data_IF_010724575058
#
_entry.id   IF_010724575058
#
_cell.length_a   1.000
_cell.length_b   1.000
_cell.length_c   1.000
_cell.angle_alpha   90.00
_cell.angle_beta   90.00
_cell.angle_gamma   90.00
#
_symmetry.space_group_name_H-M   'P 1'
#
loop_
_entity.id
_entity.type
_entity.pdbx_description
1 polymer ?
#
# COMPACT_ATOMS: atom_id res chain seq x y z
N UNK A 1 0.40 -27.34 10.58
CA UNK A 1 0.12 -26.55 9.46
C UNK A 1 1.34 -25.99 8.76
N UNK A 2 1.60 -25.87 7.90
CA UNK A 2 2.79 -24.97 6.88
C UNK A 2 2.68 -23.55 6.89
N UNK A 3 3.29 -22.50 8.37
CA UNK A 3 2.83 -21.02 7.95
C UNK A 3 3.38 -21.11 6.53
N UNK A 4 2.67 -20.63 5.78
CA UNK A 4 3.31 -20.17 4.43
C UNK A 4 3.82 -18.64 4.73
N UNK A 5 4.87 -18.34 5.63
CA UNK A 5 5.63 -17.28 4.99
C UNK A 5 5.31 -16.65 3.47
N UNK A 6 4.03 -15.91 2.85
CA UNK A 6 4.12 -15.57 1.99
C UNK A 6 5.35 -14.43 1.47
N UNK A 7 6.83 -14.51 1.62
CA UNK A 7 7.72 -13.59 1.17
C UNK A 7 7.65 -13.63 -0.63
N UNK A 8 7.25 -12.13 -0.24
CA UNK A 8 7.77 -11.38 -1.99
C UNK A 8 8.65 -11.65 -2.59
N UNK A 9 8.42 -12.18 -3.55
CA UNK A 9 9.32 -12.78 -4.48
C UNK A 9 9.33 -11.85 -5.62
N UNK A 10 10.65 -10.95 -6.03
CA UNK A 10 10.91 -10.23 -7.44
C UNK A 10 11.38 -10.70 -8.65
N UNK A 11 11.11 -12.29 -8.69
CA UNK A 11 11.76 -13.32 -10.00
C UNK A 11 10.30 -13.29 -11.05
N UNK A 12 10.67 -12.45 -11.78
CA UNK A 12 9.43 -12.86 -13.51
C UNK A 12 8.10 -12.65 -12.47
N UNK A 13 7.56 -11.43 -12.33
CA UNK A 13 6.72 -11.31 -11.56
C UNK A 13 6.33 -9.79 -12.29
N UNK A 14 5.02 -9.01 -12.62
CA UNK A 14 4.08 -7.81 -13.17
C UNK A 14 3.88 -6.91 -12.31
N UNK A 15 4.41 -5.47 -12.35
CA UNK A 15 4.64 -4.86 -11.11
C UNK A 15 4.29 -3.82 -11.41
N UNK A 16 3.44 -3.09 -11.09
CA UNK A 16 2.41 -1.83 -10.93
C UNK A 16 3.74 -0.60 -10.26
N UNK A 17 4.48 0.27 -10.94
CA UNK A 17 5.90 0.91 -10.72
C UNK A 17 5.30 1.94 -10.21
N UNK A 18 6.06 2.65 -9.01
CA UNK A 18 4.93 4.38 -8.37
C UNK A 18 5.19 5.21 -9.01
N UNK A 19 4.23 5.61 -9.04
CA UNK A 19 3.83 7.00 -9.69
C UNK A 19 3.08 7.54 -8.53
N UNK A 20 3.60 9.40 -8.47
CA UNK A 20 2.74 10.12 -7.58
C UNK A 20 1.51 10.50 -7.94
N UNK A 21 0.82 10.64 -7.23
CA UNK A 21 -0.98 11.05 -6.87
C UNK A 21 -2.05 9.76 -8.09
N UNK A 22 -0.90 8.73 -9.17
CA UNK A 22 -1.26 7.83 -9.57
C UNK A 22 -1.62 6.24 -8.23
N UNK A 23 -0.56 5.76 -7.93
CA UNK A 23 -0.23 4.78 -7.27
C UNK A 23 -0.83 5.10 -5.76
N UNK A 24 -2.00 5.80 -5.54
CA UNK A 24 -3.42 5.71 -4.63
C UNK A 24 -4.09 4.23 -4.57
N UNK A 25 -4.29 4.07 -3.44
CA UNK A 25 -5.64 2.86 -3.15
C UNK A 25 -6.19 2.08 -4.46
N UNK A 26 -6.78 3.11 -4.73
CA UNK A 26 -7.88 2.80 -5.64
C UNK A 26 -7.29 2.02 -7.24
N UNK A 27 -6.17 2.70 -7.30
CA UNK A 27 -5.33 2.28 -8.81
C UNK A 27 -4.61 0.70 -8.31
N UNK A 28 -4.09 1.04 -6.93
CA UNK A 28 -3.16 -0.43 -6.51
C UNK A 28 -4.02 -1.74 -6.87
N UNK A 29 -5.72 -1.98 -6.48
CA UNK A 29 -6.59 -2.45 -6.42
C UNK A 29 -6.36 -3.09 -7.79
N UNK A 30 -7.03 -2.22 -8.31
CA UNK A 30 -7.20 -1.87 -9.81
C UNK A 30 -6.59 -3.11 -10.61
N UNK A 31 -4.94 -2.71 -10.45
CA UNK A 31 -3.85 -3.19 -11.30
C UNK A 31 -3.78 -4.46 -10.21
N UNK A 32 -4.23 -4.85 -9.31
CA UNK A 32 -4.32 -6.59 -8.73
C UNK A 32 -5.20 -7.32 -9.75
N UNK A 33 -6.53 -6.29 -9.73
CA UNK A 33 -7.89 -6.74 -10.67
C UNK A 33 -7.54 -7.37 -11.85
N UNK A 34 -6.42 -6.35 -12.26
CA UNK A 34 -5.82 -6.93 -13.95
C UNK A 34 -4.79 -7.67 -13.94
N UNK A 35 -3.86 -8.19 -12.95
CA UNK A 35 -2.61 -9.68 -12.86
C UNK A 35 -1.67 -8.99 -12.32
N UNK A 36 -1.22 -7.78 -11.97
CA UNK A 36 -0.74 -7.21 -10.71
C UNK A 36 -0.20 -8.18 -9.80
N UNK A 37 1.48 -8.50 -10.22
CA UNK A 37 1.77 -9.53 -8.76
C UNK A 37 2.11 -8.55 -7.78
N UNK A 38 2.81 -7.64 -8.01
CA UNK A 38 3.30 -6.55 -6.85
C UNK A 38 2.94 -5.00 -7.17
N UNK A 39 2.61 -4.56 -6.33
CA UNK A 39 1.67 -3.20 -6.50
C UNK A 39 2.86 -1.75 -5.68
N UNK A 40 3.69 -1.08 -6.30
CA UNK A 40 3.93 0.02 -5.31
C UNK A 40 3.35 1.24 -5.24
N UNK A 41 3.48 1.65 -3.71
CA UNK A 41 2.30 2.76 -3.87
C UNK A 41 3.00 3.94 -4.30
N UNK A 42 2.57 5.03 -4.43
CA UNK A 42 3.36 6.56 -4.36
C UNK A 42 4.41 6.89 -3.68
N UNK A 43 5.19 7.35 -4.22
CA UNK A 43 6.71 8.08 -3.01
C UNK A 43 5.66 8.65 -2.09
N UNK A 44 6.67 8.77 -0.76
CA UNK A 44 6.11 9.39 0.47
C UNK A 44 7.11 9.88 1.19
N UNK A 45 7.51 11.32 1.53
CA UNK A 45 8.37 11.62 1.95
C UNK A 45 8.50 11.00 3.33
N UNK A 46 9.39 10.87 3.90
CA UNK A 46 9.74 10.45 5.18
C UNK A 46 9.37 11.43 6.18
N UNK A 47 10.13 12.42 5.70
CA UNK A 47 9.38 13.73 7.10
C UNK A 47 8.13 13.62 7.02
N UNK A 48 7.55 13.54 6.28
CA UNK A 48 5.58 13.51 6.43
C UNK A 48 4.89 12.32 6.98
N UNK A 49 5.76 11.04 6.70
CA UNK A 49 5.33 9.81 7.16
C UNK A 49 5.59 9.92 8.61
N UNK A 50 6.81 9.94 9.45
CA UNK A 50 6.97 10.10 10.39
C UNK A 50 6.26 11.16 12.18
N UNK A 51 5.28 11.90 11.24
CA UNK A 51 4.61 12.69 11.63
C UNK A 51 2.89 12.07 11.71
N UNK A 52 2.74 11.15 11.32
CA UNK A 52 1.22 9.90 10.78
C UNK A 52 1.04 8.82 12.08
N UNK A 53 0.04 8.99 12.61
CA UNK A 53 -0.52 7.77 13.05
C UNK A 53 -1.03 6.84 12.29
N UNK A 54 -0.56 5.99 12.64
CA UNK A 54 -1.87 4.56 12.74
C UNK A 54 -3.17 4.39 13.08
N UNK A 55 -4.00 4.48 12.18
CA UNK A 55 -5.38 4.63 12.45
C UNK A 55 -6.44 3.12 11.96
N UNK A 56 -6.77 2.28 13.02
CA UNK A 56 -7.49 1.09 12.22
C UNK A 56 -8.76 1.55 11.88
N UNK A 57 -9.25 2.50 10.15
CA UNK A 57 -10.69 2.48 10.17
C UNK A 57 -11.48 1.17 9.49
N UNK A 58 -12.26 1.02 10.43
CA UNK A 58 -13.44 -0.08 10.43
C UNK A 58 -14.74 0.19 9.66
N UNK A 59 -14.94 1.58 9.45
CA UNK A 59 -16.02 1.75 8.70
C UNK A 59 -15.63 1.71 6.45
N UNK A 60 -14.18 1.74 7.04
CA UNK A 60 -14.00 1.29 5.03
C UNK A 60 -13.14 0.21 5.23
N UNK A 61 -12.68 -0.66 6.37
CA UNK A 61 -11.73 -1.60 6.45
C UNK A 61 -10.66 -1.96 5.86
N UNK A 62 -10.09 -0.44 6.58
CA UNK A 62 -8.19 -0.01 5.90
C UNK A 62 -7.81 0.24 7.06
N UNK A 63 -6.35 0.52 6.79
CA UNK A 63 -5.28 0.95 7.41
C UNK A 63 -4.72 2.70 7.43
N UNK A 64 -4.78 3.10 7.89
CA UNK A 64 -5.02 4.44 7.55
C UNK A 64 -3.85 5.54 8.47
N UNK A 65 -2.84 5.83 7.30
CA UNK A 65 -1.41 6.70 7.97
C UNK A 65 -2.16 8.26 7.76
N UNK A 66 -2.19 8.59 9.14
CA UNK A 66 -2.80 10.26 9.09
C UNK A 66 -2.17 11.22 9.96
N UNK A 67 -1.93 12.65 9.32
CA UNK A 67 -0.80 13.25 9.47
C UNK A 67 -2.19 13.75 10.72
N UNK A 68 -0.85 14.99 11.07
CA UNK A 68 -1.43 15.79 12.08
C UNK A 68 -2.41 17.23 11.71
N UNK A 69 -2.74 16.86 10.22
CA UNK A 69 -3.38 18.20 9.80
C UNK A 69 -5.03 16.80 8.91
N UNK A 70 -5.01 16.21 9.68
CA UNK A 70 -6.14 15.15 9.86
C UNK A 70 -6.05 14.40 8.19
N UNK A 71 -4.95 15.01 7.48
CA UNK A 71 -5.04 14.06 5.70
C UNK A 71 -4.53 12.92 5.91
N UNK A 72 -5.22 11.67 5.33
CA UNK A 72 -4.67 10.88 5.13
C UNK A 72 -3.60 10.78 3.86
N UNK A 73 -2.76 9.86 4.46
CA UNK A 73 -1.31 10.63 4.21
C UNK A 73 -0.49 9.27 2.69
N UNK A 74 -1.25 7.73 4.00
CA UNK A 74 -1.08 6.65 3.01
C UNK A 74 -2.32 5.89 3.52
N UNK A 75 -3.00 4.89 2.62
CA UNK A 75 -4.41 3.98 3.02
C UNK A 75 -3.66 2.76 2.35
N UNK A 76 -4.07 1.35 3.09
CA UNK A 76 -4.14 0.09 2.57
C UNK A 76 -4.84 -0.74 3.51
N UNK A 77 -5.21 -1.85 2.87
CA UNK A 77 -6.32 -2.80 2.82
C UNK A 77 -5.58 -3.99 2.89
N UNK A 78 -6.39 -4.45 3.67
CA UNK A 78 -6.01 -6.49 3.76
C UNK A 78 -5.19 -7.22 2.45
N UNK A 79 -6.71 -7.01 0.92
CA UNK A 79 -6.49 -7.23 0.18
C UNK A 79 -4.92 -7.24 -0.51
N UNK A 80 -4.16 -6.17 -0.21
CA UNK A 80 -2.93 -5.89 -0.98
C UNK A 80 -1.82 -5.74 0.40
N UNK A 81 -2.36 -6.86 1.22
CA UNK A 81 -0.91 -6.32 2.31
C UNK A 81 -0.10 -7.38 2.24
N UNK A 82 0.28 -8.36 0.84
CA UNK A 82 1.04 -8.90 0.80
C UNK A 82 1.68 -8.73 -0.95
N UNK A 83 1.79 -7.85 -1.14
CA UNK A 83 1.67 -7.36 -2.37
C UNK A 83 2.29 -6.10 -2.38
N UNK A 84 1.79 -5.05 -1.80
CA UNK A 84 2.07 -3.59 -1.66
C UNK A 84 3.36 -3.15 -1.02
N UNK A 85 4.71 -2.63 -1.82
CA UNK A 85 5.24 -2.14 -1.40
C UNK A 85 5.43 -0.79 -1.41
N UNK A 86 5.64 -0.11 -0.11
CA UNK A 86 5.85 0.87 0.56
C UNK A 86 7.45 1.38 0.03
N UNK A 87 7.35 2.34 -0.90
CA UNK A 87 8.66 3.52 -1.37
C UNK A 87 8.35 5.00 -0.22
N UNK A 88 9.40 4.45 0.15
CA UNK A 88 10.34 6.18 1.04
C UNK A 88 10.99 6.69 0.01
#
# INVERSE_FOLDING_TARGET
MILNSLSLCYHNKLILAPMVRVGTLPMRLLALDYGADIVYCEELIDLKMIQCKRVVNEVLSTVDFVAPDDRVVFRTCEREQNRVVFQM
#
